data_IF_313225191060
#
_entry.id   IF_313225191060
#
_cell.length_a   1.000
_cell.length_b   1.000
_cell.length_c   1.000
_cell.angle_alpha   90.00
_cell.angle_beta   90.00
_cell.angle_gamma   90.00
#
_symmetry.space_group_name_H-M   'P 1'
#
loop_
_entity.id
_entity.type
_entity.pdbx_description
1 polymer ?
#
# COMPACT_ATOMS: atom_id res chain seq x y z
N UNK A 1 -4.89 -6.67 -29.48
CA UNK A 1 -5.56 -6.55 -28.16
C UNK A 1 -6.14 -5.63 -27.86
N UNK A 2 -7.42 -5.78 -27.39
CA UNK A 2 -8.51 -4.62 -26.62
C UNK A 2 -7.92 -4.01 -25.84
N UNK A 3 -7.24 -2.69 -26.11
CA UNK A 3 -7.52 -2.22 -24.66
C UNK A 3 -9.49 -1.35 -23.68
N UNK A 4 -9.42 -1.77 -22.51
CA UNK A 4 -10.60 -2.05 -21.49
C UNK A 4 -10.33 -0.29 -21.21
N UNK A 5 -11.57 0.17 -21.77
CA UNK A 5 -11.36 1.84 -21.22
C UNK A 5 -12.31 1.65 -19.65
N UNK A 6 -12.30 2.71 -18.80
CA UNK A 6 -13.24 2.90 -17.59
C UNK A 6 -13.54 4.29 -17.02
N UNK A 7 -14.43 4.43 -16.76
CA UNK A 7 -14.70 6.05 -16.21
C UNK A 7 -15.60 5.46 -14.86
N UNK A 8 -14.89 5.87 -13.94
CA UNK A 8 -15.94 6.46 -12.29
C UNK A 8 -15.71 7.92 -12.06
N UNK A 9 -17.32 7.92 -12.10
CA UNK A 9 -17.70 8.72 -12.01
C UNK A 9 -18.38 8.99 -10.57
N UNK A 10 -18.31 10.60 -9.26
CA UNK A 10 -18.58 10.75 -8.57
C UNK A 10 -20.02 11.38 -8.49
N UNK A 11 -21.13 10.74 -8.17
CA UNK A 11 -22.29 11.07 -8.16
C UNK A 11 -22.91 11.31 -7.40
N UNK A 12 -23.70 13.01 -7.32
CA UNK A 12 -24.37 13.36 -5.96
C UNK A 12 -25.51 12.52 -5.88
N UNK A 13 -26.03 12.43 -6.73
CA UNK A 13 -27.99 12.18 -6.83
C UNK A 13 -27.61 10.50 -7.78
N UNK A 14 -28.65 9.88 -7.51
CA UNK A 14 -29.03 8.60 -7.76
C UNK A 14 -29.04 8.34 -9.52
N UNK A 15 -28.37 7.95 -10.41
CA UNK A 15 -28.13 7.82 -11.60
C UNK A 15 -29.11 7.40 -12.30
N UNK A 16 -30.21 8.66 -13.32
CA UNK A 16 -31.29 8.07 -13.99
C UNK A 16 -31.53 6.87 -14.91
N UNK A 17 -32.59 6.38 -15.14
CA UNK A 17 -32.25 5.30 -16.46
C UNK A 17 -32.40 6.26 -17.81
N UNK A 18 -32.87 7.33 -18.20
CA UNK A 18 -32.17 8.39 -19.08
C UNK A 18 -30.63 8.36 -19.21
N UNK A 19 -30.10 8.84 -18.28
CA UNK A 19 -28.15 8.58 -17.95
C UNK A 19 -27.79 7.73 -18.22
N UNK A 20 -28.09 6.11 -18.15
CA UNK A 20 -27.55 5.02 -18.36
C UNK A 20 -28.01 4.68 -19.31
N UNK A 21 -28.77 5.15 -20.13
CA UNK A 21 -29.04 4.50 -21.66
C UNK A 21 -28.22 5.34 -22.39
N UNK A 22 -28.07 6.67 -21.86
CA UNK A 22 -27.26 6.97 -22.69
C UNK A 22 -25.55 6.62 -22.87
N UNK A 23 -25.04 6.76 -21.73
CA UNK A 23 -24.44 5.45 -21.38
C UNK A 23 -23.85 4.44 -22.09
N UNK A 24 -24.92 4.19 -21.84
CA UNK A 24 -25.04 2.63 -22.81
C UNK A 24 -25.08 2.56 -24.11
N UNK A 25 -25.32 3.63 -24.99
CA UNK A 25 -25.34 4.25 -26.34
C UNK A 25 -24.62 4.68 -26.95
N UNK A 26 -23.65 5.31 -25.48
CA UNK A 26 -22.25 5.93 -25.91
C UNK A 26 -21.12 4.63 -26.01
N UNK A 27 -21.55 3.44 -25.54
CA UNK A 27 -21.04 2.08 -25.77
C UNK A 27 -20.16 1.67 -24.30
N UNK A 28 -20.64 2.51 -23.21
CA UNK A 28 -20.21 2.39 -21.80
C UNK A 28 -21.22 1.29 -21.15
N UNK A 29 -20.58 0.14 -20.47
CA UNK A 29 -21.41 -0.86 -19.78
C UNK A 29 -21.14 -0.80 -18.37
N UNK A 30 -22.05 -0.76 -18.00
CA UNK A 30 -22.61 -0.76 -16.29
C UNK A 30 -21.63 -1.76 -16.07
N UNK A 31 -20.82 -1.36 -14.62
CA UNK A 31 -20.32 -2.96 -14.24
C UNK A 31 -20.04 -3.13 -12.56
N UNK A 32 -20.41 -1.65 -12.12
CA UNK A 32 -20.70 -1.79 -10.87
C UNK A 32 -21.01 -0.30 -10.20
N UNK A 33 -21.48 -0.62 -9.26
CA UNK A 33 -22.65 0.48 -8.17
C UNK A 33 -21.93 0.15 -6.58
N UNK A 34 -21.29 1.03 -6.39
CA UNK A 34 -21.19 1.14 -4.93
C UNK A 34 -21.95 2.15 -4.30
N UNK A 35 -22.34 1.48 -3.01
CA UNK A 35 -23.45 1.86 -1.94
C UNK A 35 -23.01 2.11 -0.80
N UNK A 36 -23.04 3.59 -0.24
CA UNK A 36 -22.61 3.78 0.93
C UNK A 36 -23.58 4.11 1.81
N UNK A 37 -23.91 4.00 3.09
CA UNK A 37 -25.04 4.32 4.25
C UNK A 37 -24.43 5.42 5.11
N UNK A 38 -24.76 6.05 5.85
CA UNK A 38 -23.80 6.22 6.92
C UNK A 38 -24.65 5.16 8.56
N UNK A 39 -23.88 4.74 9.02
CA UNK A 39 -24.68 3.72 10.05
C UNK A 39 -24.16 4.74 11.48
N UNK A 40 -25.40 5.08 12.88
CA UNK A 40 -24.89 5.54 14.09
C UNK A 40 -24.46 4.33 14.85
N UNK A 41 -23.16 4.40 14.77
CA UNK A 41 -22.60 3.39 15.55
C UNK A 41 -22.33 3.55 17.29
N UNK A 42 -23.09 2.92 18.00
CA UNK A 42 -23.18 3.56 19.23
C UNK A 42 -22.81 2.18 20.35
N UNK A 43 -21.69 1.80 20.20
CA UNK A 43 -21.07 0.47 20.82
C UNK A 43 -19.18 0.72 20.19
N UNK A 44 -18.81 0.06 20.97
CA UNK A 44 -17.21 0.22 20.86
C UNK A 44 -17.21 -0.49 19.67
N UNK A 45 -16.33 0.06 18.52
CA UNK A 45 -16.02 -0.04 17.62
C UNK A 45 -15.62 -1.34 17.59
N UNK A 46 -16.41 -2.50 16.71
CA UNK A 46 -16.71 -3.90 16.01
C UNK A 46 -15.24 -4.13 15.21
N UNK A 47 -14.46 -4.79 15.79
CA UNK A 47 -13.62 -5.18 14.51
C UNK A 47 -13.72 -5.94 13.40
N UNK A 48 -13.87 -5.21 12.10
CA UNK A 48 -14.72 -5.76 11.00
C UNK A 48 -14.44 -7.46 11.14
N UNK A 49 -15.44 -8.49 11.12
CA UNK A 49 -15.50 -9.82 10.96
C UNK A 49 -14.61 -9.20 9.71
N UNK A 50 -13.36 -10.22 9.60
CA UNK A 50 -12.36 -10.30 7.92
C UNK A 50 -13.41 -11.49 7.69
N UNK A 51 -14.40 -11.36 6.26
CA UNK A 51 -14.68 -12.07 5.71
C UNK A 51 -14.03 -13.27 5.27
N UNK A 52 -14.71 -14.39 5.47
CA UNK A 52 -13.68 -15.78 5.08
C UNK A 52 -13.27 -15.98 3.63
N UNK A 53 -12.08 -15.64 3.05
CA UNK A 53 -11.71 -15.58 1.83
C UNK A 53 -11.37 -14.14 1.46
N UNK A 54 -11.10 -13.15 2.51
CA UNK A 54 -10.68 -11.30 2.52
C UNK A 54 -9.01 -12.02 2.97
N UNK A 55 -8.26 -11.52 2.00
CA UNK A 55 -6.87 -11.08 2.34
C UNK A 55 -6.33 -10.17 2.68
N UNK A 56 -5.81 -9.83 3.57
CA UNK A 56 -4.91 -8.18 3.71
C UNK A 56 -4.25 -8.13 2.77
N UNK A 57 -4.28 -6.76 1.88
CA UNK A 57 -3.18 -6.20 0.80
C UNK A 57 -1.96 -6.45 1.69
N UNK A 58 -1.07 -7.12 1.14
CA UNK A 58 0.33 -6.74 1.38
C UNK A 58 0.87 -5.16 1.76
N UNK A 59 2.12 -5.47 2.40
CA UNK A 59 2.36 -3.74 2.64
C UNK A 59 3.18 -3.53 1.80
N UNK A 60 3.59 -2.39 0.77
CA UNK A 60 3.77 -1.51 -0.01
C UNK A 60 2.84 -1.74 -0.97
N UNK A 61 1.47 -2.51 -1.04
CA UNK A 61 0.86 -2.32 -1.91
C UNK A 61 -0.95 -1.82 -1.94
N UNK A 62 -1.15 -0.59 -2.79
CA UNK A 62 -2.38 -0.33 -2.56
C UNK A 62 -3.57 -0.87 -3.82
N UNK A 63 -4.78 -0.74 -3.78
CA UNK A 63 -5.52 -1.11 -4.70
C UNK A 63 -5.16 0.30 -5.71
N UNK A 64 -5.61 -0.32 -7.02
CA UNK A 64 -5.46 0.47 -7.80
C UNK A 64 -6.86 1.54 -7.93
N UNK A 65 -6.33 2.71 -8.20
CA UNK A 65 -7.66 3.41 -8.84
C UNK A 65 -8.73 2.70 -9.62
N UNK A 66 -8.13 1.78 -10.82
CA UNK A 66 -9.10 1.18 -11.41
C UNK A 66 -9.88 0.00 -10.75
N UNK A 67 -9.52 -0.19 -9.58
CA UNK A 67 -9.83 -1.66 -8.65
C UNK A 67 -9.77 -2.66 -9.24
N UNK A 68 -8.93 -2.86 -10.19
CA UNK A 68 -8.88 -4.56 -10.78
C UNK A 68 -7.33 -5.04 -10.26
N UNK A 69 -6.29 -4.39 -9.62
CA UNK A 69 -5.24 -4.97 -9.48
C UNK A 69 -4.35 -4.12 -7.99
N UNK A 70 -3.63 -4.61 -7.73
CA UNK A 70 -2.46 -3.89 -6.70
C UNK A 70 -1.43 -2.83 -7.54
N UNK A 71 -1.01 -1.65 -7.08
CA UNK A 71 0.35 -0.58 -7.71
C UNK A 71 0.60 -0.44 -6.81
N UNK A 72 1.65 -0.10 -6.63
CA UNK A 72 2.94 0.69 -5.61
C UNK A 72 2.73 1.52 -4.45
N UNK A 73 2.23 1.45 -3.42
CA UNK A 73 2.00 2.63 -2.27
C UNK A 73 3.13 3.21 -2.38
N UNK A 74 4.00 4.55 -2.82
CA UNK A 74 5.16 4.96 -2.73
C UNK A 74 5.20 5.57 -1.31
N UNK A 75 4.73 5.60 -0.33
CA UNK A 75 5.11 5.87 1.08
C UNK A 75 5.14 4.76 2.05
N UNK A 76 4.56 3.67 1.68
CA UNK A 76 4.69 2.03 2.46
C UNK A 76 6.22 1.42 1.24
N UNK A 77 6.43 1.51 0.10
CA UNK A 77 7.43 1.44 -0.40
C UNK A 77 8.73 2.38 -0.41
N UNK A 78 8.72 3.28 0.11
CA UNK A 78 9.71 4.18 0.49
C UNK A 78 10.13 3.25 2.38
N UNK A 79 8.93 3.07 3.34
CA UNK A 79 9.25 2.67 4.15
C UNK A 79 10.23 1.09 4.07
N UNK A 80 9.83 0.36 2.96
CA UNK A 80 10.14 -1.09 2.41
C UNK A 80 11.93 -0.71 2.15
N UNK A 81 11.82 0.36 1.42
CA UNK A 81 13.20 0.31 0.95
C UNK A 81 14.38 0.96 2.04
N UNK A 82 13.92 1.47 2.50
CA UNK A 82 14.63 2.48 4.05
C UNK A 82 14.79 1.01 5.33
N UNK A 83 13.98 0.43 5.21
CA UNK A 83 14.38 -1.01 5.89
C UNK A 83 15.06 -2.12 5.64
N UNK A 84 15.17 -2.22 4.37
CA UNK A 84 16.46 -2.86 3.38
C UNK A 84 17.67 -2.18 3.39
N UNK A 85 17.64 -0.69 3.64
CA UNK A 85 19.29 -0.34 3.63
C UNK A 85 19.56 -0.64 5.02
N UNK A 86 18.63 -0.46 6.07
CA UNK A 86 19.17 -0.80 7.81
C UNK A 86 19.72 -2.13 7.62
N UNK A 87 18.67 -2.99 7.14
CA UNK A 87 19.15 -4.54 7.25
C UNK A 87 20.46 -4.66 6.37
N UNK A 88 20.56 -4.27 5.64
CA UNK A 88 22.41 -4.59 4.97
C UNK A 88 23.81 -3.69 6.13
N UNK A 89 22.75 -2.69 6.25
CA UNK A 89 24.13 -2.33 8.00
C UNK A 89 23.26 -2.93 8.81
N UNK A 90 22.94 -4.17 8.99
CA UNK A 90 22.84 -5.20 10.38
C UNK A 90 22.67 -3.88 11.48
N UNK A 91 21.49 -3.33 11.25
CA UNK A 91 20.53 -2.22 12.71
C UNK A 91 19.46 -3.46 13.19
N UNK A 92 20.03 -3.22 14.10
CA UNK A 92 18.64 -4.00 15.15
C UNK A 92 17.33 -3.30 14.78
N UNK A 93 16.04 -4.36 15.34
CA UNK A 93 14.64 -4.31 14.92
C UNK A 93 14.22 -2.82 15.61
N UNK A 94 15.18 -2.88 16.56
CA UNK A 94 14.42 -1.83 17.95
C UNK A 94 14.90 -0.22 17.39
N UNK A 95 16.70 -0.49 17.18
CA UNK A 95 17.18 0.76 16.36
C UNK A 95 16.00 1.47 14.78
N UNK A 96 15.82 -0.02 14.18
CA UNK A 96 15.05 0.51 12.49
C UNK A 96 13.34 1.02 13.22
N UNK A 97 12.73 0.32 14.43
CA UNK A 97 11.40 0.93 14.65
C UNK A 97 11.93 2.64 14.80
N UNK A 98 12.87 3.24 15.91
CA UNK A 98 13.25 4.20 16.41
C UNK A 98 13.97 4.89 14.98
N UNK A 99 14.07 4.53 13.87
CA UNK A 99 14.69 5.19 12.81
C UNK A 99 13.84 5.86 11.73
N UNK A 100 12.30 4.40 11.66
CA UNK A 100 11.14 4.96 11.38
C UNK A 100 10.33 5.56 11.82
N UNK A 101 10.43 6.05 13.17
CA UNK A 101 9.32 6.71 14.07
C UNK A 101 9.99 7.92 13.47
N UNK A 102 11.54 8.37 14.11
CA UNK A 102 12.10 9.71 13.65
C UNK A 102 11.92 10.47 12.25
N UNK A 103 11.65 9.60 11.72
CA UNK A 103 11.27 10.13 9.70
C UNK A 103 9.65 10.31 9.72
N UNK A 104 9.09 10.52 10.93
CA UNK A 104 7.38 10.55 10.93
C UNK A 104 6.20 9.08 10.55
N UNK A 105 7.21 8.03 9.64
CA UNK A 105 6.50 6.72 9.24
C UNK A 105 5.58 6.66 10.30
N UNK A 106 4.44 5.74 10.07
CA UNK A 106 3.87 5.09 10.63
C UNK A 106 3.05 3.77 10.15
N UNK A 107 2.88 2.86 11.02
CA UNK A 107 1.78 2.00 10.64
C UNK A 107 0.78 2.51 9.83
N UNK A 108 -0.11 1.14 9.10
CA UNK A 108 -1.41 1.56 8.26
C UNK A 108 -2.81 2.22 9.59
N UNK A 109 -2.24 1.79 10.78
CA UNK A 109 -3.70 2.24 11.88
C UNK A 109 -2.92 3.94 12.55
N UNK A 110 -1.94 4.22 11.69
CA UNK A 110 -1.48 5.42 12.38
C UNK A 110 -0.54 5.45 13.16
N UNK A 111 -0.09 4.02 14.06
CA UNK A 111 0.56 3.85 14.84
C UNK A 111 1.94 4.10 14.94
N UNK A 112 3.08 4.64 15.85
CA UNK A 112 4.34 4.13 15.96
C UNK A 112 4.52 2.83 15.87
N UNK A 113 5.73 2.68 14.99
CA UNK A 113 6.61 1.83 14.68
C UNK A 113 7.59 0.83 15.87
N UNK A 114 7.14 -0.45 16.21
CA UNK A 114 7.74 -1.06 17.21
C UNK A 114 8.39 -2.42 16.97
N UNK A 115 9.59 -2.76 17.74
CA UNK A 115 10.50 -4.28 16.78
C UNK A 115 9.53 -5.17 16.40
N UNK A 116 8.43 -5.52 17.03
CA UNK A 116 7.70 -6.73 16.52
C UNK A 116 7.14 -6.27 15.30
N UNK A 117 6.71 -5.39 14.89
CA UNK A 117 6.08 -4.64 14.04
C UNK A 117 7.10 -5.09 12.57
N UNK A 118 8.30 -4.00 12.65
CA UNK A 118 9.39 -4.22 11.81
C UNK A 118 9.30 -5.73 11.48
N UNK A 119 10.00 -6.76 12.62
CA UNK A 119 9.85 -8.23 12.68
C UNK A 119 9.22 -8.69 11.43
N UNK A 120 7.47 -8.20 11.51
CA UNK A 120 6.56 -8.89 10.46
C UNK A 120 6.53 -8.82 9.60
N UNK A 121 7.79 -6.80 9.01
CA UNK A 121 7.17 -6.91 7.16
C UNK A 121 8.65 -7.63 6.52
N UNK A 122 9.51 -8.31 7.60
CA UNK A 122 10.55 -9.23 7.19
C UNK A 122 10.67 -9.92 5.82
N UNK A 123 9.18 -11.16 5.88
CA UNK A 123 8.48 -11.80 4.54
C UNK A 123 8.33 -10.79 3.65
N UNK A 124 7.94 -9.56 4.14
CA UNK A 124 7.51 -8.96 2.48
C UNK A 124 8.87 -8.32 2.11
N UNK A 125 9.70 -7.99 2.82
CA UNK A 125 11.26 -7.54 2.26
C UNK A 125 11.50 -8.89 1.38
N UNK A 126 11.92 -9.82 1.85
CA UNK A 126 12.13 -11.02 0.96
C UNK A 126 11.46 -11.33 -0.49
N UNK A 127 10.04 -10.56 -0.17
CA UNK A 127 9.43 -11.10 -1.63
C UNK A 127 9.54 -9.82 -2.50
N UNK A 128 9.76 -8.66 -1.87
CA UNK A 128 10.23 -7.15 -3.27
C UNK A 128 11.14 -6.98 -3.68
N UNK A 129 12.33 -7.76 -2.57
CA UNK A 129 14.32 -7.28 -2.46
C UNK A 129 14.77 -7.42 -3.83
N UNK A 130 14.15 -8.45 -4.59
CA UNK A 130 14.42 -8.59 -6.47
C UNK A 130 14.33 -7.53 -7.35
N UNK A 131 12.99 -6.50 -6.81
CA UNK A 131 12.21 -6.01 -7.59
C UNK A 131 12.94 -4.48 -7.32
N UNK A 132 13.33 -4.36 -5.90
CA UNK A 132 13.82 -3.24 -5.20
C UNK A 132 14.94 -2.58 -4.65
N UNK A 133 15.86 -4.05 -4.71
CA UNK A 133 17.22 -4.28 -4.89
C UNK A 133 18.19 -4.33 -5.80
N UNK A 134 17.60 -4.41 -7.34
CA UNK A 134 18.24 -4.84 -8.44
C UNK A 134 18.52 -3.18 -9.48
N UNK A 135 18.40 -2.30 -8.70
CA UNK A 135 18.18 -0.59 -9.77
C UNK A 135 20.36 -0.41 -9.21
N UNK A 136 20.25 0.61 -10.21
CA UNK A 136 21.71 0.98 -10.40
C UNK A 136 21.70 1.74 -8.96
N UNK A 137 20.53 2.57 -8.42
CA UNK A 137 20.39 3.62 -8.06
C UNK A 137 21.05 2.91 -6.68
N UNK A 138 20.67 1.73 -6.46
CA UNK A 138 20.39 0.23 -5.10
C UNK A 138 22.01 0.05 -4.86
N UNK A 139 22.60 -0.11 -6.17
CA UNK A 139 24.45 -0.41 -5.83
C UNK A 139 24.91 0.75 -5.77
N UNK A 140 24.34 1.84 -5.90
CA UNK A 140 25.18 3.29 -5.89
C UNK A 140 25.15 3.47 -4.36
N UNK A 141 23.97 2.90 -3.71
CA UNK A 141 23.55 3.10 -2.09
C UNK A 141 24.22 2.37 -1.65
N UNK A 142 24.05 0.72 -2.12
CA UNK A 142 24.89 -0.13 -0.88
C UNK A 142 26.00 0.25 -1.16
N UNK A 143 27.13 0.73 -2.22
CA UNK A 143 28.39 0.60 -2.35
C UNK A 143 29.13 2.52 -1.18
N UNK A 144 28.00 3.28 -0.71
CA UNK A 144 27.72 4.18 -0.03
C UNK A 144 27.89 3.71 1.44
N UNK A 145 26.81 2.77 1.50
CA UNK A 145 26.38 1.94 2.83
C UNK A 145 27.28 1.41 3.40
N UNK A 146 28.18 0.66 2.88
CA UNK A 146 29.40 0.08 2.98
C UNK A 146 30.68 0.28 3.28
N UNK A 147 30.84 1.64 2.86
CA UNK A 147 31.93 2.49 2.87
C UNK A 147 31.70 3.38 4.32
N UNK A 148 30.75 3.87 4.51
CA UNK A 148 30.48 4.01 5.86
C UNK A 148 30.78 3.41 7.10
N UNK A 149 30.07 2.23 7.08
CA UNK A 149 30.28 0.98 7.99
C UNK A 149 31.74 0.63 8.79
N UNK A 150 32.34 0.54 7.24
CA UNK A 150 33.95 0.75 7.47
C UNK A 150 34.77 1.72 7.83
N UNK A 151 34.62 2.46 8.09
CA UNK A 151 35.52 4.16 8.46
C UNK A 151 34.58 4.48 10.12
N UNK A 152 33.88 4.08 10.86
CA UNK A 152 32.67 4.07 11.80
C UNK A 152 33.65 3.28 13.23
#
# INVERSE_FOLDING_TARGET
>A
MKKIDRIREKVTIPPTSVYLSKMHDAGWRLVALEWEREIEFSGEPEIPEVEPGSEEIPFGLRIAGDCRHLEDDPLEMQTLKFLGEMIVQDISFRSMAEALNAREYRTRDGQPWNAAGVFKLIPRLIEVAPRVLTGSEWESRKKQLTKVAWNS
#
